data_IF_364076168994
#
_entry.id   IF_364076168994
#
_cell.length_a   1.000
_cell.length_b   1.000
_cell.length_c   1.000
_cell.angle_alpha   90.00
_cell.angle_beta   90.00
_cell.angle_gamma   90.00
#
_symmetry.space_group_name_H-M   'P 1'
#
loop_
_entity.id
_entity.type
_entity.pdbx_description
1 polymer ?
#
# COMPACT_ATOMS: atom_id res chain seq x y z
N UNK A 1 4.30 16.56 31.01
CA UNK A 1 5.41 15.97 32.02
C UNK A 1 5.41 16.45 33.26
N UNK A 2 5.35 17.82 33.58
CA UNK A 2 4.92 18.33 34.58
C UNK A 2 3.80 17.95 35.64
N UNK A 3 2.99 18.12 35.13
CA UNK A 3 1.97 17.40 35.71
C UNK A 3 1.40 15.97 36.14
N UNK A 4 2.68 14.59 35.15
CA UNK A 4 2.57 13.62 35.88
C UNK A 4 3.37 13.66 37.05
N UNK A 5 4.56 14.23 36.89
CA UNK A 5 5.77 14.54 37.76
C UNK A 5 5.06 15.30 39.12
N UNK A 6 3.84 16.13 39.51
CA UNK A 6 3.42 16.30 40.31
C UNK A 6 2.73 15.28 40.97
N UNK A 7 1.69 14.49 40.10
CA UNK A 7 1.11 13.76 40.89
C UNK A 7 1.94 12.39 41.36
N UNK A 8 2.55 12.05 41.04
CA UNK A 8 3.72 11.15 41.37
C UNK A 8 4.70 11.26 42.63
N UNK A 9 5.45 12.33 42.39
CA UNK A 9 6.11 13.01 43.71
C UNK A 9 5.10 13.51 44.41
N UNK A 10 4.29 14.36 44.45
CA UNK A 10 3.37 15.02 45.64
C UNK A 10 2.14 14.88 46.03
N UNK A 11 1.31 14.91 44.91
CA UNK A 11 -0.16 14.72 45.23
C UNK A 11 -0.48 13.48 45.63
N UNK A 12 -0.21 12.20 44.84
CA UNK A 12 -0.46 10.82 45.28
C UNK A 12 -0.25 10.82 46.76
N UNK A 13 1.35 10.83 46.80
CA UNK A 13 2.00 10.30 48.45
C UNK A 13 1.04 11.44 50.03
N UNK A 14 1.07 12.72 49.16
CA UNK A 14 0.57 13.58 49.98
C UNK A 14 -0.80 13.19 50.90
N UNK A 15 -1.75 12.40 49.64
CA UNK A 15 -3.10 12.04 49.79
C UNK A 15 -3.19 10.74 50.61
N UNK A 16 -2.09 9.84 50.25
CA UNK A 16 -2.05 8.52 50.96
C UNK A 16 -1.50 8.79 52.79
N UNK A 17 -0.59 9.64 52.69
CA UNK A 17 -0.23 10.21 54.10
C UNK A 17 -1.39 10.49 54.84
N UNK A 18 -2.09 12.02 54.18
CA UNK A 18 -3.44 11.60 54.69
C UNK A 18 -5.17 11.17 55.21
N UNK A 19 -4.44 10.00 54.25
CA UNK A 19 -5.66 8.65 54.42
C UNK A 19 -5.21 7.88 55.32
N UNK A 20 -3.61 7.04 55.95
CA UNK A 20 -3.21 7.39 56.89
C UNK A 20 -3.29 7.61 58.05
N UNK A 21 -3.04 8.91 58.11
CA UNK A 21 -3.47 10.13 59.28
C UNK A 21 -4.73 9.85 59.81
N UNK A 22 -5.28 9.88 58.86
CA UNK A 22 -7.01 9.65 59.30
C UNK A 22 -7.40 8.65 59.49
N UNK A 23 -6.87 7.70 59.72
CA UNK A 23 -7.24 6.31 60.21
C UNK A 23 -6.90 6.28 61.42
N UNK A 24 -5.39 6.51 61.93
CA UNK A 24 -5.28 6.61 63.21
C UNK A 24 -6.13 7.93 64.34
N UNK A 25 -6.38 9.21 63.28
CA UNK A 25 -7.40 9.94 64.31
C UNK A 25 -8.76 9.44 64.40
N UNK A 26 -9.50 8.68 63.21
CA UNK A 26 -11.14 8.08 63.64
C UNK A 26 -10.80 7.09 64.78
N UNK A 27 -9.61 6.11 64.65
CA UNK A 27 -9.95 5.16 65.78
C UNK A 27 -9.62 6.05 67.29
N UNK A 28 -9.08 6.88 67.79
CA UNK A 28 -9.40 7.75 68.93
C UNK A 28 -10.45 8.24 68.77
N UNK A 29 -11.18 8.67 67.64
CA UNK A 29 -12.30 9.67 67.24
C UNK A 29 -13.48 8.49 68.26
N UNK A 30 -13.51 6.89 67.86
CA UNK A 30 -14.18 6.01 68.05
C UNK A 30 -13.91 5.73 69.51
N UNK A 31 -13.00 5.54 70.11
CA UNK A 31 -12.29 6.03 71.92
C UNK A 31 -13.07 6.56 72.19
N UNK A 32 -12.88 7.71 71.79
CA UNK A 32 -13.82 9.36 72.70
C UNK A 32 -14.89 8.80 72.34
N UNK A 33 -15.73 8.50 71.44
CA UNK A 33 -17.14 8.25 71.70
C UNK A 33 -17.83 7.19 72.75
N UNK A 34 -16.89 6.20 72.55
CA UNK A 34 -17.57 5.53 73.63
C UNK A 34 -17.32 5.68 74.92
N UNK A 35 -16.10 6.39 75.49
CA UNK A 35 -15.93 6.83 76.52
C UNK A 35 -16.87 7.76 77.18
N UNK A 36 -17.06 8.97 76.00
CA UNK A 36 -18.04 10.20 76.35
C UNK A 36 -19.38 9.49 76.67
N UNK A 37 -19.82 8.54 75.92
CA UNK A 37 -20.85 7.99 76.03
C UNK A 37 -21.28 6.94 77.22
N UNK A 38 -20.15 6.51 77.75
CA UNK A 38 -20.49 5.74 79.34
C UNK A 38 -20.06 6.55 80.28
N UNK A 39 -19.32 7.70 80.12
CA UNK A 39 -19.37 8.76 81.20
C UNK A 39 -20.01 10.13 81.23
N UNK A 40 -21.25 10.02 80.22
CA UNK A 40 -22.01 11.20 80.41
C UNK A 40 -23.24 11.09 81.14
N UNK A 41 -24.29 11.91 82.04
CA UNK A 41 -25.07 11.55 82.77
C UNK A 41 -26.28 12.05 81.42
N UNK A 42 -26.40 12.69 80.50
CA UNK A 42 -27.05 12.60 79.24
C UNK A 42 -26.54 12.03 78.35
N UNK A 43 -27.19 10.80 77.83
CA UNK A 43 -27.09 9.80 77.18
C UNK A 43 -27.16 10.33 75.57
N UNK A 44 -28.41 10.89 75.74
CA UNK A 44 -29.25 11.56 74.20
C UNK A 44 -27.90 12.61 73.86
N UNK A 45 -27.81 13.30 74.70
CA UNK A 45 -26.72 14.07 74.19
C UNK A 45 -25.51 13.41 73.64
N UNK A 46 -24.95 12.87 73.99
CA UNK A 46 -24.13 12.03 74.09
C UNK A 46 -24.20 11.44 72.62
N UNK A 47 -24.96 10.74 72.22
CA UNK A 47 -25.39 10.02 70.97
C UNK A 47 -25.12 11.01 70.27
N UNK A 48 -25.96 12.44 70.18
CA UNK A 48 -25.90 13.31 69.02
C UNK A 48 -24.91 13.55 68.68
N UNK A 49 -23.64 13.65 69.14
CA UNK A 49 -22.09 14.20 69.55
C UNK A 49 -21.75 12.86 68.78
N UNK A 50 -21.84 11.70 68.94
CA UNK A 50 -21.16 10.63 68.44
C UNK A 50 -21.57 11.14 66.83
N UNK A 51 -23.23 11.11 66.33
CA UNK A 51 -23.66 10.66 65.28
C UNK A 51 -23.21 12.09 64.59
N UNK A 52 -22.92 13.49 64.88
CA UNK A 52 -21.87 14.36 64.38
C UNK A 52 -20.56 13.40 63.74
N UNK A 53 -20.06 13.01 64.96
CA UNK A 53 -18.64 12.94 64.63
C UNK A 53 -18.69 11.79 63.49
N UNK A 54 -19.70 10.84 63.31
CA UNK A 54 -19.34 10.05 62.42
C UNK A 54 -20.12 10.16 61.13
N UNK A 55 -20.88 11.20 60.92
CA UNK A 55 -20.88 11.96 59.63
C UNK A 55 -19.81 12.74 59.02
N UNK A 56 -19.13 13.42 60.29
CA UNK A 56 -18.17 14.10 59.54
C UNK A 56 -16.80 12.74 59.11
N UNK A 57 -16.52 11.99 60.10
CA UNK A 57 -15.73 10.86 59.43
C UNK A 57 -16.20 10.53 58.56
N UNK A 58 -17.27 10.13 57.65
CA UNK A 58 -17.61 9.70 56.76
C UNK A 58 -17.42 10.21 55.68
N UNK A 59 -17.70 11.51 55.42
CA UNK A 59 -17.31 12.93 54.72
C UNK A 59 -16.13 13.24 54.31
N UNK A 60 -15.10 12.92 55.40
CA UNK A 60 -13.84 13.09 55.79
C UNK A 60 -13.25 11.81 54.96
N UNK A 61 -13.53 10.46 54.70
CA UNK A 61 -12.81 9.35 54.34
C UNK A 61 -13.46 9.45 52.54
N UNK A 62 -14.58 9.69 52.65
CA UNK A 62 -15.21 9.54 51.16
C UNK A 62 -14.57 11.11 50.25
N UNK A 63 -13.97 12.08 51.00
CA UNK A 63 -13.55 12.80 50.04
C UNK A 63 -11.94 12.75 50.12
N UNK A 64 -10.94 12.19 50.48
CA UNK A 64 -9.63 11.98 50.90
C UNK A 64 -9.36 10.13 49.40
N UNK A 65 -10.39 9.24 50.09
CA UNK A 65 -10.27 8.37 48.72
C UNK A 65 -10.62 8.70 47.46
N UNK A 66 -12.11 9.99 47.56
CA UNK A 66 -12.36 10.01 46.19
C UNK A 66 -11.07 11.19 45.21
N UNK A 67 -10.53 12.21 46.20
CA UNK A 67 -9.05 12.68 45.93
C UNK A 67 -7.83 11.70 45.27
N UNK A 68 -8.09 10.49 46.19
CA UNK A 68 -6.65 10.15 45.67
C UNK A 68 -7.12 9.03 44.61
N UNK A 69 -8.15 8.34 44.25
CA UNK A 69 -8.66 8.14 43.10
C UNK A 69 -8.68 8.56 42.08
N UNK A 70 -9.02 9.69 42.12
CA UNK A 70 -8.85 11.14 41.19
C UNK A 70 -7.90 11.14 40.80
N UNK A 71 -6.61 11.46 41.50
CA UNK A 71 -5.52 12.15 41.28
C UNK A 71 -4.68 10.29 40.46
N UNK A 72 -4.88 9.08 41.05
CA UNK A 72 -4.44 7.95 40.29
C UNK A 72 -4.71 7.57 39.03
N UNK A 73 -6.39 8.06 38.60
CA UNK A 73 -6.97 7.82 37.38
C UNK A 73 -6.22 8.70 36.57
N UNK A 74 -6.03 10.35 37.05
CA UNK A 74 -5.53 10.77 36.31
C UNK A 74 -3.62 11.08 35.63
N UNK A 75 -3.15 10.02 37.17
CA UNK A 75 -1.47 9.86 36.32
C UNK A 75 -1.69 8.87 35.49
N UNK A 76 -2.86 7.91 35.50
CA UNK A 76 -2.64 6.54 34.23
C UNK A 76 -3.16 6.88 32.75
N UNK A 77 -4.00 8.00 33.21
CA UNK A 77 -4.68 8.32 32.05
C UNK A 77 -3.19 9.22 30.93
N UNK A 78 -2.13 10.01 32.18
CA UNK A 78 -1.38 10.82 31.19
C UNK A 78 -0.12 9.84 30.86
N UNK A 79 0.32 8.43 31.78
CA UNK A 79 0.75 7.22 31.02
C UNK A 79 0.46 7.01 29.91
N UNK A 80 -0.57 6.76 29.89
CA UNK A 80 -1.63 5.98 28.98
C UNK A 80 -1.05 6.81 27.39
N UNK A 81 -1.36 8.12 28.20
CA UNK A 81 -1.27 8.94 26.26
C UNK A 81 -0.17 9.28 26.22
N UNK A 82 1.29 9.41 27.15
CA UNK A 82 2.58 9.12 27.02
C UNK A 82 3.55 8.31 26.03
N UNK A 83 2.79 6.71 26.04
CA UNK A 83 3.02 5.55 25.31
C UNK A 83 2.48 5.17 24.39
N UNK A 84 0.85 6.01 24.01
CA UNK A 84 0.71 5.87 22.66
C UNK A 84 1.46 7.17 21.85
N UNK A 85 2.60 8.21 22.67
CA UNK A 85 3.05 9.31 21.52
C UNK A 85 4.51 8.45 21.76
N UNK A 86 4.78 7.95 22.15
CA UNK A 86 5.82 6.98 22.21
C UNK A 86 5.69 6.12 21.08
N UNK A 87 4.66 5.13 21.24
CA UNK A 87 4.26 4.01 19.74
C UNK A 87 3.76 5.06 18.18
N UNK A 88 3.22 5.89 18.46
CA UNK A 88 3.46 6.80 17.30
C UNK A 88 5.14 7.20 16.75
N UNK A 89 5.97 7.65 17.65
CA UNK A 89 7.45 8.01 17.34
C UNK A 89 8.34 6.48 16.95
N UNK A 90 7.93 5.78 17.35
CA UNK A 90 8.07 4.21 16.86
C UNK A 90 7.92 3.85 15.47
N UNK A 91 6.71 4.07 15.37
CA UNK A 91 6.09 3.56 14.31
C UNK A 91 6.28 4.57 13.27
N UNK A 92 6.44 5.58 13.55
CA UNK A 92 7.27 7.06 12.24
C UNK A 92 8.54 6.02 11.90
N UNK A 93 9.80 5.85 13.04
CA UNK A 93 10.72 5.53 12.86
C UNK A 93 10.75 4.18 12.08
N UNK A 94 10.04 3.15 11.90
CA UNK A 94 9.90 2.27 11.59
C UNK A 94 9.23 2.19 9.80
N UNK A 95 8.53 2.97 9.92
CA UNK A 95 8.18 3.57 8.25
C UNK A 95 9.75 4.01 7.65
N UNK A 96 10.19 5.15 8.18
CA UNK A 96 11.55 5.84 7.85
C UNK A 96 12.83 4.51 7.55
N UNK A 97 13.11 3.44 8.56
CA UNK A 97 13.71 1.81 8.56
C UNK A 97 13.46 1.43 7.26
N UNK A 98 12.10 1.23 7.33
CA UNK A 98 11.46 0.23 5.97
C UNK A 98 11.79 1.19 4.91
N UNK A 99 11.54 2.61 4.51
CA UNK A 99 11.85 3.10 3.51
C UNK A 99 13.44 3.60 2.81
N UNK A 100 13.90 3.09 4.31
CA UNK A 100 15.61 3.49 3.89
C UNK A 100 16.06 1.83 3.42
N UNK A 101 15.59 0.76 3.95
CA UNK A 101 15.78 -0.56 3.36
C UNK A 101 14.99 -0.94 1.92
N UNK A 102 14.03 -0.22 1.29
CA UNK A 102 13.32 -0.14 0.21
C UNK A 102 14.23 0.72 -0.61
N UNK A 103 15.15 1.33 -0.37
CA UNK A 103 16.08 2.83 -0.86
C UNK A 103 17.26 2.25 -1.57
N UNK A 104 17.96 1.11 -0.22
CA UNK A 104 19.19 0.59 -0.44
C UNK A 104 19.00 -0.45 -1.47
N UNK A 105 18.25 -1.12 -1.02
CA UNK A 105 17.77 -2.68 -1.98
C UNK A 105 17.54 -2.25 -3.58
N UNK A 106 16.44 -0.82 -4.09
CA UNK A 106 16.54 -0.53 -4.90
C UNK A 106 17.82 0.07 -5.62
N UNK A 107 18.88 0.59 -4.89
CA UNK A 107 19.66 1.51 -5.43
C UNK A 107 20.88 0.04 -5.67
N UNK A 108 20.70 -1.17 -5.15
CA UNK A 108 21.70 -2.10 -5.34
C UNK A 108 20.98 -2.86 -6.72
N UNK A 109 19.39 -2.79 -6.83
CA UNK A 109 19.15 -3.58 -8.26
C UNK A 109 18.97 -2.82 -8.87
N UNK A 110 19.19 -1.24 -9.05
CA UNK A 110 19.28 -0.23 -9.99
C UNK A 110 20.25 -0.33 -10.84
N UNK A 111 22.00 -0.52 -9.74
CA UNK A 111 23.02 -0.86 -10.28
C UNK A 111 23.45 -1.87 -11.59
N UNK A 112 22.13 -3.12 -11.53
CA UNK A 112 21.86 -3.58 -12.54
C UNK A 112 21.12 -3.62 -13.82
N UNK A 113 20.42 -1.87 -13.85
CA UNK A 113 19.33 -2.00 -14.78
C UNK A 113 19.52 -0.66 -15.64
N UNK A 114 18.91 -1.00 -16.90
CA UNK A 114 19.36 -0.20 -17.53
C UNK A 114 18.12 0.47 -18.44
N UNK A 115 18.34 1.74 -18.85
CA UNK A 115 16.47 2.32 -19.15
C UNK A 115 16.25 1.88 -20.61
N UNK A 116 14.91 1.30 -21.04
CA UNK A 116 14.89 0.39 -21.80
C UNK A 116 13.23 0.90 -22.59
N UNK A 117 13.93 2.13 -23.08
CA UNK A 117 12.94 2.64 -24.18
C UNK A 117 12.16 2.24 -25.00
N UNK A 118 10.69 1.91 -24.66
CA UNK A 118 9.72 1.52 -25.70
C UNK A 118 9.26 2.66 -26.40
N UNK A 119 9.48 2.60 -27.98
CA UNK A 119 8.87 3.50 -28.86
C UNK A 119 7.21 3.66 -28.75
N UNK A 120 6.32 4.39 -28.33
CA UNK A 120 4.69 4.05 -28.76
C UNK A 120 4.78 3.97 -30.27
N UNK A 121 4.94 2.95 -31.21
CA UNK A 121 4.42 2.97 -32.49
C UNK A 121 2.98 2.99 -32.92
N UNK A 122 2.39 3.42 -33.85
CA UNK A 122 1.78 2.85 -34.14
C UNK A 122 1.33 1.88 -35.52
N UNK A 123 0.59 0.62 -35.35
CA UNK A 123 0.40 -0.57 -36.05
C UNK A 123 0.47 -0.36 -37.59
N UNK A 124 0.34 0.99 -38.22
CA UNK A 124 -0.14 1.34 -39.31
C UNK A 124 0.18 2.52 -39.80
N UNK A 125 1.20 2.68 -40.06
CA UNK A 125 1.89 4.36 -40.75
C UNK A 125 1.56 4.06 -42.54
N UNK A 126 0.03 5.04 -42.52
CA UNK A 126 0.02 5.19 -44.01
C UNK A 126 1.25 6.58 -44.22
N UNK A 127 1.82 5.99 -45.79
CA UNK A 127 2.47 6.93 -46.11
C UNK A 127 1.96 8.55 -46.30
N UNK A 128 2.58 9.69 -46.54
CA UNK A 128 2.04 11.05 -46.07
C UNK A 128 1.04 11.16 -47.67
N UNK A 129 1.46 10.56 -48.74
CA UNK A 129 0.51 10.54 -49.82
C UNK A 129 0.19 9.30 -50.54
N UNK A 130 -1.17 9.32 -50.91
CA UNK A 130 -1.52 8.00 -51.53
C UNK A 130 -1.21 7.71 -53.14
N UNK A 131 -0.52 6.56 -53.59
CA UNK A 131 -0.53 7.26 -54.83
C UNK A 131 -1.52 7.54 -55.63
N UNK A 132 -1.53 8.72 -56.99
CA UNK A 132 -2.30 8.78 -57.46
C UNK A 132 -3.43 7.34 -57.81
N UNK A 133 -4.13 7.41 -58.18
CA UNK A 133 -5.28 6.47 -58.75
C UNK A 133 -5.44 6.68 -60.26
N UNK A 134 -4.71 5.57 -61.32
CA UNK A 134 -4.81 6.07 -62.72
C UNK A 134 -5.92 5.30 -63.58
N UNK A 135 -7.11 5.92 -63.35
CA UNK A 135 -7.86 5.20 -64.42
C UNK A 135 -7.26 4.59 -65.54
N UNK A 136 -8.20 3.03 -65.91
CA UNK A 136 -7.80 2.23 -66.89
C UNK A 136 -8.49 2.94 -67.68
N UNK A 137 -7.46 2.82 -69.37
CA UNK A 137 -7.80 2.88 -70.30
C UNK A 137 -7.12 1.84 -71.03
N UNK A 138 -8.55 1.48 -72.01
CA UNK A 138 -7.97 0.30 -73.40
C UNK A 138 -7.07 1.40 -74.07
N UNK A 139 -5.87 0.70 -74.22
CA UNK A 139 -4.60 0.93 -75.70
C UNK A 139 -4.81 -0.23 -76.31
N UNK A 140 -4.77 0.04 -77.37
CA UNK A 140 -4.18 -1.31 -78.65
C UNK A 140 -2.69 -1.67 -77.94
N UNK A 141 -2.43 -3.07 -78.74
CA UNK A 141 -1.39 -3.47 -78.53
C UNK A 141 0.16 -2.38 -79.43
N UNK A 142 0.67 -1.90 -78.63
CA UNK A 142 1.76 -1.37 -79.41
C UNK A 142 2.90 -2.11 -79.43
N UNK A 143 3.22 -2.78 -80.64
CA UNK A 143 4.54 -3.32 -80.73
C UNK A 143 6.24 -2.52 -80.64
N UNK A 144 5.99 -1.04 -80.94
CA UNK A 144 6.79 -0.25 -80.89
C UNK A 144 7.66 0.13 -79.73
N UNK A 145 6.66 0.17 -78.73
CA UNK A 145 6.59 0.77 -77.18
C UNK A 145 8.46 0.28 -76.25
N UNK A 146 9.07 -0.86 -76.93
CA UNK A 146 10.36 -1.13 -76.84
C UNK A 146 11.50 -1.00 -77.50
N UNK A 147 10.88 -0.16 -78.96
CA UNK A 147 12.18 -0.01 -80.22
C UNK A 147 13.01 0.94 -79.54
N UNK A 148 12.84 1.37 -78.81
CA UNK A 148 14.19 2.50 -78.37
C UNK A 148 15.09 1.83 -77.34
N UNK A 149 14.55 1.00 -76.68
CA UNK A 149 15.11 -0.06 -75.25
C UNK A 149 16.39 -0.40 -75.98
N UNK A 150 17.92 -0.76 -75.55
CA UNK A 150 18.32 -1.68 -76.57
C UNK A 150 18.54 -1.97 -78.27
N UNK A 151 18.71 -2.19 -78.96
CA UNK A 151 19.02 -3.02 -80.20
C UNK A 151 18.09 -3.02 -80.90
N UNK A 152 16.46 -2.02 -80.54
CA UNK A 152 15.34 -2.45 -81.06
C UNK A 152 15.35 -2.18 -83.19
N UNK A 153 14.39 -3.03 -83.21
CA UNK A 153 14.17 -3.08 -84.75
C UNK A 153 12.77 -2.43 -85.10
N UNK A 154 12.81 -1.18 -85.43
CA UNK A 154 12.20 -0.67 -86.27
C UNK A 154 10.93 -1.14 -87.15
N UNK A 155 9.52 -1.60 -86.90
CA UNK A 155 9.17 -2.32 -88.04
C UNK A 155 8.24 -0.93 -89.32
N UNK A 156 9.15 -0.96 -90.22
CA UNK A 156 8.49 -0.09 -91.45
C UNK A 156 7.93 -0.79 -92.41
N UNK A 157 7.39 -1.91 -91.83
CA UNK A 157 6.00 -2.67 -92.72
C UNK A 157 4.96 -2.07 -92.15
N UNK A 158 3.81 -1.47 -93.18
CA UNK A 158 2.39 -1.06 -93.14
C UNK A 158 1.61 -1.99 -93.21
N UNK A 159 1.61 -3.64 -93.15
CA UNK A 159 0.80 -4.64 -93.34
C UNK A 159 -0.09 -5.37 -91.95
N UNK A 160 0.75 -4.45 -90.83
CA UNK A 160 0.04 -5.35 -89.57
C UNK A 160 -0.89 -4.41 -89.01
N UNK A 161 -1.13 -3.05 -89.55
CA UNK A 161 -1.94 -2.18 -89.27
C UNK A 161 -3.50 -2.29 -89.65
N UNK A 162 -3.38 -3.94 -90.42
CA UNK A 162 -5.00 -3.91 -91.06
C UNK A 162 -5.75 -5.17 -90.03
N UNK A 163 -4.78 -5.42 -89.76
CA UNK A 163 -5.39 -6.92 -88.83
C UNK A 163 -6.11 -6.77 -87.37
N UNK A 164 -7.07 -5.83 -86.90
CA UNK A 164 -7.15 -5.55 -85.14
C UNK A 164 -8.86 -5.16 -85.41
N UNK A 165 -9.66 -5.92 -85.13
CA UNK A 165 -11.17 -5.49 -84.69
C UNK A 165 -12.39 -4.20 -85.35
N UNK A 166 -13.20 -4.85 -85.82
CA UNK A 166 -14.16 -4.27 -86.16
C UNK A 166 -14.87 -3.35 -85.61
N UNK A 167 -14.53 -2.02 -85.92
CA UNK A 167 -14.86 -0.99 -85.64
C UNK A 167 -16.40 -0.44 -85.96
N UNK A 168 -17.29 -0.43 -84.74
CA UNK A 168 -18.39 -0.32 -84.92
C UNK A 168 -18.42 1.47 -85.35
N UNK A 169 -18.27 2.17 -86.56
CA UNK A 169 -18.54 3.35 -87.05
C UNK A 169 -19.93 4.18 -86.29
N UNK A 170 -19.14 4.91 -85.98
CA UNK A 170 -19.77 5.85 -85.17
C UNK A 170 -20.55 6.68 -86.35
N UNK A 171 -21.83 6.73 -86.37
CA UNK A 171 -22.79 7.50 -87.23
C UNK A 171 -22.81 8.83 -86.73
N UNK A 172 -22.29 9.42 -87.03
CA UNK A 172 -22.05 11.30 -87.36
C UNK A 172 -23.79 11.64 -87.51
N UNK A 173 -24.76 12.04 -86.73
CA UNK A 173 -25.87 12.54 -86.62
C UNK A 173 -25.61 13.97 -87.21
N UNK A 174 -26.12 14.79 -88.04
CA UNK A 174 -26.18 16.58 -87.97
C UNK A 174 -27.09 16.88 -87.36
N UNK A 175 -27.26 18.50 -87.46
CA UNK A 175 -27.54 19.57 -86.76
C UNK A 175 -29.34 19.16 -86.99
N UNK A 176 -30.24 19.59 -85.78
CA UNK A 176 -31.58 19.92 -85.91
C UNK A 176 -32.41 20.80 -86.75
N UNK A 177 -33.97 20.46 -86.61
CA UNK A 177 -34.80 20.17 -85.84
C UNK A 177 -36.12 19.31 -86.29
N UNK A 178 -36.55 18.29 -85.89
CA UNK A 178 -37.93 18.45 -86.00
C UNK A 178 -38.62 16.93 -85.31
N UNK A 179 -39.58 16.86 -84.21
CA UNK A 179 -41.03 16.57 -84.03
C UNK A 179 -41.29 15.23 -84.02
N UNK A 180 -42.06 14.45 -83.83
CA UNK A 180 -42.97 13.62 -83.82
C UNK A 180 -42.70 12.04 -84.16
N UNK A 181 -42.77 11.42 -82.93
CA UNK A 181 -43.77 10.26 -82.95
C UNK A 181 -42.70 8.65 -82.48
N UNK A 182 -42.99 8.25 -81.50
CA UNK A 182 -42.91 6.28 -81.06
C UNK A 182 -41.59 5.10 -80.96
N UNK A 183 -41.00 5.22 -81.04
CA UNK A 183 -39.96 4.27 -80.78
C UNK A 183 -38.82 4.02 -79.17
N UNK A 184 -39.25 3.09 -78.50
CA UNK A 184 -38.58 3.10 -77.24
C UNK A 184 -36.69 2.68 -77.22
N UNK A 185 -36.02 3.82 -77.39
CA UNK A 185 -34.69 3.63 -77.04
C UNK A 185 -33.91 2.49 -76.73
N UNK A 186 -32.93 1.92 -76.87
CA UNK A 186 -31.88 0.75 -76.12
C UNK A 186 -31.41 0.80 -74.83
N UNK A 187 -31.78 -0.01 -73.99
CA UNK A 187 -31.37 -0.12 -72.15
C UNK A 187 -29.85 0.09 -71.90
N UNK A 188 -29.42 1.52 -71.69
CA UNK A 188 -28.27 1.32 -71.41
C UNK A 188 -27.92 0.59 -70.06
N UNK A 189 -26.97 -0.51 -69.79
CA UNK A 189 -27.02 -1.11 -68.11
C UNK A 189 -26.32 -0.49 -67.18
N UNK A 190 -26.94 -0.43 -66.33
CA UNK A 190 -26.38 0.90 -65.30
C UNK A 190 -25.26 -0.11 -64.58
N UNK A 191 -24.03 0.76 -64.20
CA UNK A 191 -23.22 0.46 -63.63
C UNK A 191 -23.53 0.03 -62.40
N UNK A 192 -23.29 -1.59 -61.84
CA UNK A 192 -23.21 -2.07 -60.82
C UNK A 192 -22.51 -1.16 -59.31
N UNK A 193 -23.36 -1.28 -58.81
CA UNK A 193 -22.47 -0.12 -57.52
C UNK A 193 -21.97 -1.24 -56.63
N UNK A 194 -21.26 -0.90 -56.29
CA UNK A 194 -20.19 -1.63 -55.14
C UNK A 194 -20.75 -1.16 -53.83
N UNK A 195 -21.24 -2.27 -52.77
CA UNK A 195 -21.75 -2.53 -51.60
C UNK A 195 -21.22 -1.12 -50.90
N UNK A 196 -22.06 -0.51 -50.38
CA UNK A 196 -21.86 0.62 -49.40
C UNK A 196 -22.00 -0.48 -48.20
N UNK A 197 -20.61 0.04 -47.35
CA UNK A 197 -20.66 0.06 -46.05
C UNK A 197 -21.37 0.82 -45.15
N UNK A 198 -22.55 0.32 -44.03
CA UNK A 198 -23.30 1.22 -43.57
C UNK A 198 -22.67 2.11 -42.52
N UNK A 199 -22.47 3.23 -42.66
CA UNK A 199 -22.19 3.92 -41.45
C UNK A 199 -22.44 4.01 -40.13
N UNK A 200 -21.65 2.55 -39.55
CA UNK A 200 -22.10 2.20 -37.71
C UNK A 200 -20.51 2.94 -37.37
N UNK A 201 -21.48 4.02 -36.03
CA UNK A 201 -20.15 3.91 -34.95
C UNK A 201 -20.08 2.72 -34.88
N UNK A 202 -19.30 2.00 -34.88
CA UNK A 202 -18.29 0.90 -33.76
C UNK A 202 -17.60 1.51 -33.17
N UNK A 203 -18.21 2.11 -31.54
CA UNK A 203 -17.58 2.14 -30.59
C UNK A 203 -16.41 0.79 -29.98
N UNK A 204 -15.56 1.26 -30.03
CA UNK A 204 -13.94 0.56 -29.82
C UNK A 204 -14.50 0.03 -28.09
N UNK A 205 -13.97 -1.46 -28.33
CA UNK A 205 -14.13 -2.00 -26.67
C UNK A 205 -13.15 -1.07 -25.72
N UNK A 206 -13.41 -0.83 -24.61
CA UNK A 206 -13.29 -0.49 -23.82
C UNK A 206 -12.95 -1.70 -22.95
N UNK A 207 -11.86 -1.77 -22.87
CA UNK A 207 -10.84 -2.68 -21.52
C UNK A 207 -9.95 -2.03 -20.99
N UNK A 208 -10.79 -1.49 -19.80
CA UNK A 208 -10.23 -1.31 -18.44
C UNK A 208 -10.72 -1.34 -17.27
N UNK A 209 -10.71 -2.71 -16.98
CA UNK A 209 -10.97 -3.31 -15.55
C UNK A 209 -9.93 -2.60 -14.74
N UNK A 210 -11.00 -1.79 -13.82
CA UNK A 210 -10.22 -1.67 -12.13
C UNK A 210 -10.94 -1.41 -11.22
N UNK A 211 -11.37 -1.70 -10.60
CA UNK A 211 -12.19 -1.61 -8.66
C UNK A 211 -13.06 -0.32 -8.56
N UNK A 212 -14.69 -0.01 -8.24
CA UNK A 212 -14.38 -0.07 -7.11
C UNK A 212 -16.12 -0.26 -6.54
N UNK A 213 -16.84 -1.12 -5.62
CA UNK A 213 -17.53 -1.63 -5.26
C UNK A 213 -19.12 -0.76 -5.15
N UNK A 214 -20.03 -1.01 -4.84
CA UNK A 214 -21.32 -0.79 -4.07
C UNK A 214 -21.85 0.77 -3.72
N UNK A 215 -23.52 0.52 -3.58
CA UNK A 215 -24.13 1.69 -3.25
C UNK A 215 -25.70 2.18 -3.95
N UNK A 216 -26.45 1.73 -3.18
CA UNK A 216 -28.09 1.28 -3.72
C UNK A 216 -28.85 2.95 -3.72
N UNK A 217 -30.19 2.38 -4.95
CA UNK A 217 -31.05 2.90 -4.72
C UNK A 217 -31.67 3.87 -5.31
N UNK A 218 -32.59 3.25 -6.09
CA UNK A 218 -34.35 3.80 -6.64
C UNK A 218 -34.45 5.28 -7.29
N UNK A 219 -35.17 4.90 -8.76
CA UNK A 219 -36.06 5.52 -8.92
C UNK A 219 -36.39 7.10 -9.99
N UNK A 220 -37.26 6.68 -11.00
CA UNK A 220 -37.96 7.22 -11.73
C UNK A 220 -37.47 8.75 -12.42
N UNK A 221 -37.29 8.94 -13.48
CA UNK A 221 -38.29 9.05 -14.90
C UNK A 221 -38.35 10.77 -15.40
N UNK A 222 -38.46 10.82 -16.69
CA UNK A 222 -38.44 12.25 -17.18
C UNK A 222 -37.63 12.77 -18.25
N UNK A 223 -37.93 13.08 -19.54
CA UNK A 223 -37.62 13.70 -20.31
C UNK A 223 -38.43 15.02 -20.65
N UNK A 224 -38.30 15.81 -21.56
CA UNK A 224 -37.10 16.14 -22.61
C UNK A 224 -36.44 18.13 -23.07
N UNK A 225 -35.79 18.36 -23.01
CA UNK A 225 -35.19 19.62 -23.69
C UNK A 225 -34.79 20.41 -23.57
N UNK A 226 -33.54 21.45 -23.47
CA UNK A 226 -32.90 22.59 -24.59
C UNK A 226 -32.17 22.88 -24.73
N UNK A 227 -31.60 23.09 -26.05
CA UNK A 227 -30.45 24.02 -26.54
C UNK A 227 -29.16 24.03 -25.82
N UNK A 228 -28.25 23.92 -26.16
CA UNK A 228 -26.76 23.86 -26.19
C UNK A 228 -25.89 25.02 -25.85
N UNK A 229 -25.14 24.81 -25.28
CA UNK A 229 -23.65 26.04 -25.32
C UNK A 229 -22.24 25.17 -24.88
N UNK A 230 -21.59 25.60 -25.56
CA UNK A 230 -20.07 25.06 -25.53
C UNK A 230 -19.18 25.02 -24.27
N UNK A 231 -18.41 24.31 -23.86
CA UNK A 231 -17.72 24.53 -22.40
C UNK A 231 -17.17 25.94 -22.41
N UNK A 232 -16.27 26.80 -22.21
CA UNK A 232 -15.14 27.47 -22.09
C UNK A 232 -14.16 26.90 -21.96
N UNK A 233 -13.02 27.51 -22.85
CA UNK A 233 -11.70 26.90 -22.74
C UNK A 233 -11.12 27.66 -21.65
N UNK A 234 -10.04 26.91 -20.98
CA UNK A 234 -9.50 27.21 -20.13
C UNK A 234 -8.06 27.85 -20.37
N UNK A 235 -7.51 28.77 -19.80
CA UNK A 235 -6.74 29.91 -19.71
C UNK A 235 -5.52 29.36 -19.54
N UNK A 236 -3.91 29.96 -20.29
CA UNK A 236 -2.93 29.83 -20.83
C UNK A 236 -1.70 29.97 -19.33
N UNK A 237 -0.90 28.95 -18.92
CA UNK A 237 0.02 29.13 -17.83
C UNK A 237 0.48 30.57 -17.96
N UNK A 238 1.43 31.32 -16.79
CA UNK A 238 2.00 31.94 -17.02
C UNK A 238 3.49 32.24 -17.34
N UNK A 239 3.48 32.56 -17.69
CA UNK A 239 5.21 32.75 -18.04
C UNK A 239 6.85 32.65 -17.40
N UNK A 240 7.87 32.24 -17.75
CA UNK A 240 9.13 31.88 -17.12
C UNK A 240 9.11 32.58 -16.10
N UNK A 241 9.36 32.25 -14.96
CA UNK A 241 9.85 33.10 -14.13
C UNK A 241 12.03 32.57 -14.25
N UNK A 242 12.74 33.15 -14.18
CA UNK A 242 14.25 33.06 -14.69
C UNK A 242 14.87 32.36 -13.45
N UNK A 243 15.15 31.17 -13.50
CA UNK A 243 16.37 30.68 -13.02
C UNK A 243 17.83 31.80 -12.54
N UNK A 244 17.62 32.15 -11.18
CA UNK A 244 18.77 32.91 -11.25
C UNK A 244 19.54 32.11 -9.72
N UNK A 245 20.88 31.72 -9.55
CA UNK A 245 22.13 30.39 -9.23
C UNK A 245 22.03 31.48 -8.00
N UNK A 246 22.43 30.85 -6.98
CA UNK A 246 23.03 31.20 -5.67
C UNK A 246 24.65 31.74 -5.65
N UNK A 247 25.09 32.91 -5.18
CA UNK A 247 26.35 32.84 -4.84
C UNK A 247 27.06 31.96 -4.28
N UNK A 248 28.46 31.83 -4.44
CA UNK A 248 29.68 31.21 -3.68
C UNK A 248 29.55 32.08 -1.96
N UNK A 249 29.68 30.64 -1.64
CA UNK A 249 29.88 31.17 0.24
C UNK A 249 31.88 31.17 -0.13
N UNK A 250 31.82 32.41 0.59
CA UNK A 250 33.19 32.42 1.02
C UNK A 250 33.78 31.46 2.32
N UNK A 251 35.12 30.63 2.33
CA UNK A 251 36.09 30.06 3.26
C UNK A 251 36.68 30.80 4.21
N UNK A 252 35.94 31.14 4.99
CA UNK A 252 37.30 31.49 6.19
C UNK A 252 37.02 30.93 7.96
N UNK A 253 38.28 30.08 7.92
CA UNK A 253 38.77 29.36 9.17
C UNK A 253 38.24 29.33 10.53
N UNK A 254 38.80 29.06 11.00
CA UNK A 254 40.20 28.13 11.59
C UNK A 254 39.75 26.67 12.56
N UNK A 255 40.37 25.64 12.79
CA UNK A 255 40.51 24.32 13.06
C UNK A 255 40.51 24.70 14.72
N UNK A 256 40.29 23.87 16.21
CA UNK A 256 40.31 24.55 17.13
C UNK A 256 41.41 23.62 18.34
N UNK A 257 42.32 23.60 18.63
CA UNK A 257 43.99 23.25 19.24
C UNK A 257 44.15 22.10 19.49
N UNK A 258 44.67 21.13 19.51
CA UNK A 258 45.36 20.30 20.17
C UNK A 258 46.08 20.89 21.99
N UNK A 259 46.26 20.30 23.03
CA UNK A 259 47.34 20.29 23.88
C UNK A 259 46.40 19.56 25.41
N UNK A 260 47.38 19.20 26.25
CA UNK A 260 47.30 17.84 26.60
C UNK A 260 47.37 16.99 27.77
N UNK A 261 47.38 16.26 27.95
CA UNK A 261 47.82 15.28 29.59
C UNK A 261 46.73 14.51 30.30
N UNK A 262 47.51 13.32 30.41
CA UNK A 262 47.29 11.91 31.37
C UNK A 262 46.89 12.53 32.58
N UNK A 263 45.52 11.95 33.14
CA UNK A 263 45.79 11.39 33.84
C UNK A 263 45.45 9.94 34.55
N UNK A 264 46.07 9.18 34.79
CA UNK A 264 46.20 7.49 35.45
C UNK A 264 44.87 7.38 36.93
N UNK A 265 43.76 6.92 36.66
CA UNK A 265 43.11 6.95 37.68
C UNK A 265 42.51 4.93 37.70
N UNK A 266 43.06 4.42 39.14
CA UNK A 266 42.82 3.64 38.90
C UNK A 266 41.16 2.69 39.01
N UNK A 267 40.87 1.16 38.68
CA UNK A 267 39.63 0.83 38.88
C UNK A 267 39.16 0.38 39.88
N UNK A 268 38.13 0.25 40.81
CA UNK A 268 37.57 0.56 41.99
C UNK A 268 37.38 -1.05 41.74
N UNK A 269 37.22 -2.10 43.39
CA UNK A 269 37.77 -3.26 44.17
C UNK A 269 36.46 -4.01 43.83
N UNK A 270 36.63 -5.39 44.27
CA UNK A 270 35.62 -6.19 43.77
C UNK A 270 35.26 -6.47 44.84
N UNK A 271 33.42 -6.73 44.97
CA UNK A 271 32.54 -7.27 45.67
C UNK A 271 32.68 -8.72 45.59
N UNK A 272 33.05 -9.36 46.80
CA UNK A 272 32.41 -10.86 46.65
C UNK A 272 31.40 -10.96 47.52
N UNK A 273 30.87 -12.52 46.77
CA UNK A 273 29.48 -12.79 47.51
C UNK A 273 29.77 -14.23 47.10
N UNK A 274 30.22 -15.32 47.82
CA UNK A 274 30.49 -16.41 47.46
C UNK A 274 29.64 -17.94 46.71
N UNK A 275 30.34 -19.15 46.12
CA UNK A 275 30.19 -20.02 46.41
C UNK A 275 28.62 -20.56 46.15
N UNK A 276 28.12 -20.89 44.47
CA UNK A 276 27.76 -21.66 44.61
C UNK A 276 28.14 -22.22 43.09
N UNK A 277 28.84 -23.53 43.82
CA UNK A 277 29.71 -24.42 42.34
C UNK A 277 28.97 -24.56 41.42
N UNK A 278 28.99 -24.23 40.18
CA UNK A 278 28.65 -24.64 38.67
C UNK A 278 29.37 -25.59 38.33
N UNK A 279 29.04 -26.67 37.75
CA UNK A 279 29.92 -27.66 37.45
C UNK A 279 30.44 -27.19 36.33
N UNK A 280 31.64 -27.76 36.01
CA UNK A 280 32.23 -27.51 34.59
C UNK A 280 31.56 -27.59 33.36
N UNK A 281 31.95 -26.94 32.08
CA UNK A 281 31.87 -27.25 31.35
C UNK A 281 31.59 -28.84 30.47
N UNK A 282 30.59 -29.06 29.37
CA UNK A 282 30.99 -30.36 29.33
C UNK A 282 32.33 -30.47 28.04
N UNK A 283 33.49 -32.07 28.17
CA UNK A 283 33.56 -31.64 27.14
C UNK A 283 32.93 -31.68 25.53
N UNK A 284 33.71 -31.07 24.43
CA UNK A 284 32.46 -31.54 22.98
C UNK A 284 32.65 -33.10 23.01
N UNK A 285 31.73 -33.67 22.78
CA UNK A 285 31.32 -34.93 22.03
C UNK A 285 30.54 -35.57 22.47
N UNK A 286 29.27 -35.59 23.50
CA UNK A 286 28.50 -36.41 24.32
C UNK A 286 27.02 -35.57 24.32
N UNK A 287 26.48 -35.52 23.17
CA UNK A 287 25.05 -35.34 22.86
C UNK A 287 24.62 -36.49 20.93
N UNK A 288 23.53 -36.91 21.46
CA UNK A 288 22.84 -37.76 20.24
C UNK A 288 23.24 -36.24 19.30
N UNK A 289 23.85 -36.44 18.00
CA UNK A 289 23.46 -35.17 16.72
C UNK A 289 22.00 -35.02 16.95
N UNK A 290 21.17 -33.83 17.46
CA UNK A 290 20.51 -33.29 17.24
C UNK A 290 20.51 -31.96 16.51
N UNK A 291 19.54 -32.32 14.89
CA UNK A 291 19.84 -31.75 13.98
C UNK A 291 19.97 -29.81 13.79
N UNK A 292 20.74 -29.34 13.48
CA UNK A 292 21.13 -27.96 13.57
C UNK A 292 20.21 -26.97 13.56
N UNK A 293 19.16 -27.46 13.27
CA UNK A 293 17.84 -26.92 12.64
C UNK A 293 16.82 -27.07 13.95
N UNK A 294 16.81 -27.42 15.00
CA UNK A 294 16.50 -27.88 15.75
C UNK A 294 16.55 -26.84 16.87
N UNK A 295 15.84 -25.67 17.30
CA UNK A 295 15.95 -24.65 18.64
C UNK A 295 15.99 -25.20 19.73
N UNK A 296 16.70 -24.21 20.72
CA UNK A 296 17.50 -24.84 21.87
C UNK A 296 15.91 -24.84 23.02
N UNK A 297 14.76 -24.30 22.11
CA UNK A 297 13.38 -23.77 23.28
C UNK A 297 12.46 -24.22 22.82
N UNK A 298 11.57 -25.59 22.79
CA UNK A 298 10.15 -25.72 22.22
C UNK A 298 9.29 -26.70 22.91
N UNK A 299 8.14 -26.65 22.58
CA UNK A 299 6.66 -26.84 23.62
C UNK A 299 7.20 -28.46 23.45
N UNK A 300 7.10 -29.02 22.36
CA UNK A 300 7.22 -30.37 22.13
C UNK A 300 7.23 -30.68 20.70
N UNK A 301 7.89 -32.06 20.20
CA UNK A 301 7.75 -32.10 18.95
C UNK A 301 6.55 -32.94 18.06
N UNK A 302 6.25 -32.74 16.93
CA UNK A 302 4.99 -33.00 16.45
C UNK A 302 5.44 -33.71 15.24
N UNK A 303 4.44 -34.63 14.93
CA UNK A 303 4.80 -35.54 13.54
C UNK A 303 3.20 -34.48 12.26
N UNK A 304 3.61 -34.47 11.25
CA UNK A 304 2.54 -33.79 10.26
C UNK A 304 2.26 -35.25 10.11
N UNK A 305 0.95 -35.02 9.69
CA UNK A 305 -0.66 -35.98 9.69
C UNK A 305 -0.73 -35.95 7.99
N UNK A 306 -0.95 -34.81 7.49
CA UNK A 306 -0.78 -34.76 6.05
C UNK A 306 -0.48 -33.37 5.60
N UNK A 307 0.17 -33.68 4.33
CA UNK A 307 0.94 -32.67 3.60
C UNK A 307 0.18 -30.86 3.42
N UNK A 308 0.89 -30.15 3.66
CA UNK A 308 0.47 -28.39 3.84
C UNK A 308 1.09 -27.36 3.21
N UNK A 309 0.50 -27.00 2.08
CA UNK A 309 1.42 -26.06 1.62
C UNK A 309 0.74 -24.93 1.98
N UNK A 310 2.18 -23.94 2.20
CA UNK A 310 1.23 -22.07 2.68
C UNK A 310 0.58 -21.55 1.42
N UNK A 311 -0.37 -21.09 2.54
CA UNK A 311 -0.83 -19.81 1.59
C UNK A 311 -0.33 -18.82 1.34
N UNK A 312 0.03 -18.17 2.98
CA UNK A 312 0.75 -16.87 3.50
C UNK A 312 1.94 -17.02 3.50
N UNK A 313 2.82 -15.59 3.13
CA UNK A 313 4.33 -15.93 3.23
C UNK A 313 4.95 -16.51 4.72
N UNK A 314 3.95 -16.34 6.16
CA UNK A 314 4.32 -16.87 7.41
C UNK A 314 4.41 -18.09 7.68
N UNK A 315 3.20 -18.50 6.53
CA UNK A 315 3.35 -20.01 6.88
C UNK A 315 3.98 -20.76 6.25
N UNK A 316 4.26 -22.23 7.35
CA UNK A 316 5.21 -23.37 6.93
C UNK A 316 4.24 -24.51 6.51
N UNK A 317 5.23 -24.25 4.84
CA UNK A 317 4.96 -25.48 4.57
C UNK A 317 5.65 -26.67 4.80
N UNK A 318 4.87 -28.31 4.61
CA UNK A 318 5.44 -29.49 5.11
C UNK A 318 4.78 -30.87 4.72
N UNK A 319 5.92 -31.65 3.75
CA UNK A 319 5.11 -32.93 3.25
C UNK A 319 4.68 -33.85 4.96
N UNK A 320 3.80 -35.10 4.60
CA UNK A 320 3.74 -36.16 5.57
C UNK A 320 4.60 -36.54 6.06
N UNK A 321 4.77 -36.86 7.37
CA UNK A 321 5.74 -37.73 8.11
C UNK A 321 6.83 -36.67 8.64
N UNK A 322 6.99 -35.42 8.31
CA UNK A 322 8.01 -34.56 8.76
C UNK A 322 7.80 -33.85 10.46
N UNK A 323 8.74 -33.97 10.75
CA UNK A 323 9.11 -33.68 12.17
C UNK A 323 9.05 -31.91 12.32
N UNK A 324 8.02 -31.53 13.27
CA UNK A 324 7.87 -30.10 13.71
C UNK A 324 8.28 -29.59 15.24
N UNK A 325 8.75 -28.76 15.37
CA UNK A 325 9.38 -28.66 17.11
C UNK A 325 8.58 -27.31 16.90
N UNK A 326 7.18 -27.26 17.87
CA UNK A 326 6.36 -26.81 18.15
C UNK A 326 7.00 -25.25 18.99
N UNK A 327 6.83 -24.05 18.58
CA UNK A 327 7.55 -23.13 19.66
C UNK A 327 6.38 -22.15 20.27
N UNK A 328 5.26 -22.46 19.95
CA UNK A 328 4.08 -21.78 20.44
C UNK A 328 2.91 -22.38 19.66
N UNK A 329 1.48 -22.45 20.68
CA UNK A 329 0.33 -22.66 20.40
C UNK A 329 -0.32 -21.25 20.13
N UNK A 330 -1.60 -21.04 19.40
CA UNK A 330 -2.71 -20.28 19.81
C UNK A 330 -3.98 -20.61 19.72
N UNK A 331 -4.66 -20.00 20.44
CA UNK A 331 -6.27 -20.69 20.41
C UNK A 331 -7.17 -20.28 19.56
N UNK A 332 -7.09 -20.14 18.22
CA UNK A 332 -7.39 -20.57 16.98
C UNK A 332 -7.33 -21.78 16.17
N UNK A 333 -6.75 -22.67 16.97
CA UNK A 333 -6.08 -23.54 16.47
C UNK A 333 -5.25 -23.30 15.54
N UNK A 334 -3.99 -22.62 15.53
CA UNK A 334 -2.94 -22.45 14.58
C UNK A 334 -1.55 -22.58 15.98
N UNK A 335 -0.41 -23.36 15.04
CA UNK A 335 0.99 -23.35 15.87
C UNK A 335 1.84 -22.70 15.20
N UNK A 336 2.65 -22.41 15.90
CA UNK A 336 4.34 -21.94 15.28
C UNK A 336 5.47 -22.71 15.61
N UNK A 337 6.17 -23.17 14.58
CA UNK A 337 7.18 -23.91 14.60
C UNK A 337 8.04 -24.14 13.75
N UNK A 338 9.49 -24.66 13.75
CA UNK A 338 10.15 -25.22 13.60
C UNK A 338 10.62 -26.28 12.86
N UNK A 339 11.04 -26.32 11.36
CA UNK A 339 11.52 -27.80 11.09
C UNK A 339 12.80 -27.67 10.11
N UNK A 340 13.13 -28.46 9.36
CA UNK A 340 14.46 -28.75 8.71
C UNK A 340 14.16 -27.48 7.18
N UNK A 341 12.81 -27.38 6.74
CA UNK A 341 12.42 -26.48 5.56
C UNK A 341 12.14 -25.34 6.17
N UNK A 342 12.27 -24.71 6.93
CA UNK A 342 11.98 -23.18 7.83
C UNK A 342 11.05 -23.38 8.81
N UNK A 343 10.69 -21.84 9.15
CA UNK A 343 9.54 -21.50 10.53
C UNK A 343 8.59 -21.12 9.91
N UNK A 344 7.47 -21.31 10.42
CA UNK A 344 6.00 -20.48 10.43
C UNK A 344 5.19 -21.13 11.08
N UNK A 345 3.85 -20.71 10.49
CA UNK A 345 2.63 -20.83 11.41
C UNK A 345 2.01 -21.74 10.60
N UNK A 346 1.33 -22.70 11.18
CA UNK A 346 0.73 -24.30 10.60
C UNK A 346 -0.58 -24.76 11.42
N UNK A 347 -1.25 -25.47 11.13
CA UNK A 347 -2.78 -25.77 11.39
C UNK A 347 -2.43 -26.77 12.31
N UNK A 348 -2.45 -27.06 13.78
CA UNK A 348 -2.55 -27.77 14.70
C UNK A 348 -3.32 -28.88 14.42
N UNK A 349 -4.55 -29.28 13.78
CA UNK A 349 -5.40 -30.53 13.36
C UNK A 349 -4.55 -31.61 11.92
N UNK A 350 -2.89 -30.43 11.69
CA UNK A 350 -2.41 -31.25 10.63
C UNK A 350 -1.18 -32.40 11.44
N UNK A 351 -0.71 -31.84 12.90
CA UNK A 351 -0.18 -32.83 13.20
C UNK A 351 -0.36 -33.60 14.98
N UNK A 352 0.42 -34.37 15.11
CA UNK A 352 0.58 -35.08 16.22
C UNK A 352 1.58 -35.46 16.91
N UNK A 353 1.39 -35.49 18.72
CA UNK A 353 2.43 -35.65 19.55
C UNK A 353 3.60 -36.49 19.08
N UNK A 354 4.97 -36.30 18.52
CA UNK A 354 5.72 -37.30 18.27
C UNK A 354 5.96 -38.04 19.78
N UNK A 355 5.60 -38.97 19.98
CA UNK A 355 5.87 -39.89 21.03
C UNK A 355 7.26 -40.56 21.75
#
# INVERSE_FOLDING_TARGET
MAELQQLQEFEIPTGREALRGNHSALLRVADYCEDNYVQATDKRKALEETMAFTTQALASVAYQVGNLAGHTLRMLDLQGVALRQVEARVSTLGQMVNMHMEKVARREIGTLATVQRLSPGQKVIAPESLPPLTPYCRRPLNFGCLDDIGHGIKDLSTQLSRTGTLSRKSIKAPATPASTTLGRPPRIPEPVQLPVVPDGKLSAASSASSLTSAGSAEGVGGVPQSKGQAPPTPPPPPAAEMFLPPPPLEELTPPPPELPLTLDLPPPPPLEVEDLGLPPPPPPGFGPDEPSWVPEAYLEKVVTLYPYTRQKDNELSFSEGTVICVTRRYSDGWCEGVCSEGTGFFPGNYVEPSS
#
